data_IF_915739518192
#
_entry.id   IF_915739518192
#
_cell.length_a   1.000
_cell.length_b   1.000
_cell.length_c   1.000
_cell.angle_alpha   90.00
_cell.angle_beta   90.00
_cell.angle_gamma   90.00
#
_symmetry.space_group_name_H-M   'P 1'
#
loop_
_entity.id
_entity.type
_entity.pdbx_description
1 polymer ?
#
# COMPACT_ATOMS: atom_id res chain seq x y z
N UNK A 1 1.60 -14.80 56.70
CA UNK A 1 0.16 -14.21 56.26
C UNK A 1 0.20 -13.11 55.89
N UNK A 2 0.16 -12.78 54.79
CA UNK A 2 0.13 -13.61 53.52
C UNK A 2 0.59 -12.41 52.83
N UNK A 3 1.66 -13.28 52.09
CA UNK A 3 2.41 -13.16 50.40
C UNK A 3 1.31 -13.60 49.64
N UNK A 4 0.70 -12.31 49.06
CA UNK A 4 -0.03 -12.73 47.79
C UNK A 4 0.80 -12.78 46.86
N UNK A 5 1.44 -14.02 46.15
CA UNK A 5 1.59 -14.38 44.91
C UNK A 5 0.24 -13.80 44.20
N UNK A 6 0.41 -12.58 43.54
CA UNK A 6 -0.50 -12.85 42.46
C UNK A 6 -0.06 -13.19 41.34
N UNK A 7 -1.09 -14.28 40.70
CA UNK A 7 -0.69 -15.32 39.80
C UNK A 7 -0.46 -14.52 38.55
N UNK A 8 0.68 -13.97 38.14
CA UNK A 8 1.52 -13.63 36.86
C UNK A 8 0.71 -14.46 35.76
N UNK A 9 -0.55 -13.75 35.54
CA UNK A 9 -1.80 -14.53 33.93
C UNK A 9 -0.63 -15.05 32.95
N UNK A 10 -0.84 -16.16 32.95
CA UNK A 10 -0.12 -17.05 31.83
C UNK A 10 -0.36 -16.35 30.48
N UNK A 11 0.72 -15.92 30.44
CA UNK A 11 0.57 -15.42 29.13
C UNK A 11 0.72 -15.41 27.30
N UNK A 12 -0.77 -15.55 26.66
CA UNK A 12 -0.98 -16.13 25.92
C UNK A 12 0.08 -16.08 25.13
N UNK A 13 1.27 -17.18 24.74
CA UNK A 13 2.25 -17.42 24.04
C UNK A 13 2.11 -17.15 22.21
N UNK A 14 1.90 -16.35 21.39
CA UNK A 14 1.48 -16.15 20.15
C UNK A 14 2.40 -16.62 19.42
N UNK A 15 2.11 -18.40 18.97
CA UNK A 15 2.77 -18.62 17.57
C UNK A 15 2.30 -18.28 16.27
N UNK A 16 3.30 -18.90 15.02
CA UNK A 16 2.79 -18.22 13.73
C UNK A 16 1.04 -19.55 13.38
N UNK A 17 1.51 -19.92 13.86
CA UNK A 17 -0.18 -21.38 14.05
C UNK A 17 -1.41 -19.63 14.11
N UNK A 18 -0.99 -19.31 15.38
CA UNK A 18 -2.37 -17.92 15.50
C UNK A 18 -2.05 -16.83 14.42
N UNK A 19 -1.16 -16.72 14.01
CA UNK A 19 -1.34 -15.87 12.43
C UNK A 19 -1.49 -16.34 11.85
N UNK A 20 -1.52 -17.78 11.06
CA UNK A 20 -2.07 -18.61 10.40
C UNK A 20 -3.59 -18.72 10.49
N UNK A 21 -4.54 -18.90 11.57
CA UNK A 21 -5.47 -18.45 11.49
C UNK A 21 -6.21 -17.39 11.47
N UNK A 22 -5.55 -15.76 12.09
CA UNK A 22 -6.15 -14.98 11.46
C UNK A 22 -6.10 -14.53 10.23
N UNK A 23 -4.81 -15.50 9.54
CA UNK A 23 -5.27 -15.07 7.83
C UNK A 23 -6.38 -16.19 7.14
N UNK A 24 -6.92 -16.30 7.88
CA UNK A 24 -8.13 -17.82 6.97
C UNK A 24 -9.44 -16.53 7.20
N UNK A 25 -9.26 -15.07 8.41
CA UNK A 25 -10.32 -14.28 8.03
C UNK A 25 -10.37 -14.01 6.95
N UNK A 26 -8.97 -13.30 6.24
CA UNK A 26 -8.53 -12.67 5.09
C UNK A 26 -9.04 -13.59 3.96
N UNK A 27 -8.91 -14.58 3.84
CA UNK A 27 -9.73 -15.64 3.10
C UNK A 27 -10.57 -15.98 2.33
N UNK A 28 -11.05 -15.76 3.75
CA UNK A 28 -12.57 -15.75 3.98
C UNK A 28 -13.26 -14.80 2.93
N UNK A 29 -12.91 -13.35 3.61
CA UNK A 29 -13.74 -12.30 2.61
C UNK A 29 -12.86 -12.06 1.47
N UNK A 30 -11.85 -12.83 1.65
CA UNK A 30 -10.98 -12.75 0.00
C UNK A 30 -12.42 -13.88 -1.20
N UNK A 31 -12.85 -14.52 -0.49
CA UNK A 31 -13.31 -15.67 -1.46
C UNK A 31 -14.68 -14.65 -1.49
N UNK A 32 -15.63 -14.48 -0.49
CA UNK A 32 -16.90 -13.59 -0.22
C UNK A 32 -16.67 -12.54 -1.41
N UNK A 33 -15.44 -11.68 -1.64
CA UNK A 33 -15.25 -10.73 -2.61
C UNK A 33 -15.04 -11.36 -3.95
N UNK A 34 -14.68 -12.55 -4.63
CA UNK A 34 -14.89 -12.97 -5.59
C UNK A 34 -16.45 -13.85 -6.22
N UNK A 35 -17.08 -14.08 -4.94
CA UNK A 35 -18.31 -14.79 -5.55
C UNK A 35 -19.00 -13.31 -5.74
N UNK A 36 -19.07 -12.53 -5.20
CA UNK A 36 -19.26 -11.18 -5.78
C UNK A 36 -19.42 -9.98 -6.55
N UNK A 37 -17.46 -10.69 -7.12
CA UNK A 37 -16.95 -9.73 -8.09
C UNK A 37 -17.01 -8.91 -7.70
N UNK A 38 -16.55 -8.50 -6.33
CA UNK A 38 -16.07 -6.72 -5.90
C UNK A 38 -14.58 -6.73 -6.23
N UNK A 39 -13.51 -7.12 -7.09
CA UNK A 39 -12.65 -6.78 -7.97
C UNK A 39 -11.17 -6.50 -6.39
N UNK A 40 -11.82 -6.65 -5.20
CA UNK A 40 -11.03 -6.59 -3.65
C UNK A 40 -10.00 -7.72 -3.71
N UNK A 41 -10.44 -9.03 -3.66
CA UNK A 41 -10.03 -9.78 -2.78
C UNK A 41 -8.06 -9.99 -2.98
N UNK A 42 -8.05 -10.41 -4.20
CA UNK A 42 -6.51 -10.51 -4.90
C UNK A 42 -5.84 -9.46 -4.07
N UNK A 43 -6.35 -7.94 -3.95
CA UNK A 43 -5.83 -6.91 -3.56
C UNK A 43 -5.52 -6.73 -2.00
N UNK A 44 -6.49 -7.77 -0.97
CA UNK A 44 -6.90 -7.84 0.52
C UNK A 44 -5.81 -8.73 0.92
N UNK A 45 -5.94 -10.23 0.18
CA UNK A 45 -5.11 -10.82 0.27
C UNK A 45 -3.52 -10.52 0.13
N UNK A 46 -3.24 -9.96 -0.92
CA UNK A 46 -1.76 -9.12 -1.41
C UNK A 46 -1.21 -8.47 0.05
N UNK A 47 -2.26 -7.48 -0.01
CA UNK A 47 -1.86 -6.88 1.00
C UNK A 47 -1.84 -7.52 2.98
N UNK A 48 -2.43 -8.33 2.99
CA UNK A 48 -2.33 -9.05 4.58
C UNK A 48 -1.04 -10.00 4.11
N UNK A 49 -0.74 -10.57 3.33
CA UNK A 49 1.07 -11.66 3.13
C UNK A 49 2.19 -10.13 3.06
N UNK A 50 2.23 -9.00 2.55
CA UNK A 50 2.71 -8.18 2.87
C UNK A 50 2.83 -7.49 4.26
N UNK A 51 1.94 -7.73 4.58
CA UNK A 51 1.75 -7.37 6.44
C UNK A 51 2.47 -7.75 7.21
N UNK A 52 2.02 -9.86 7.06
CA UNK A 52 2.56 -10.69 7.96
C UNK A 52 4.55 -9.92 7.28
N UNK A 53 4.82 -10.02 6.30
CA UNK A 53 6.36 -9.92 6.14
C UNK A 53 6.80 -8.73 6.50
N UNK A 54 6.06 -7.45 6.21
CA UNK A 54 6.40 -6.27 7.18
C UNK A 54 6.37 -6.41 8.44
N UNK A 55 5.67 -6.99 9.21
CA UNK A 55 5.53 -6.83 10.61
C UNK A 55 6.87 -7.92 11.39
N UNK A 56 7.13 -9.22 10.36
CA UNK A 56 8.09 -10.08 10.71
C UNK A 56 9.27 -8.82 10.83
N UNK A 57 9.66 -8.91 9.55
CA UNK A 57 11.07 -8.20 9.48
C UNK A 57 11.20 -7.07 10.17
N UNK A 58 10.07 -6.23 10.57
CA UNK A 58 9.98 -4.72 11.87
C UNK A 58 10.48 -4.76 12.74
N UNK A 59 10.09 -6.55 13.42
CA UNK A 59 9.97 -7.31 14.55
C UNK A 59 11.63 -8.07 15.26
N UNK A 60 12.28 -8.23 13.88
CA UNK A 60 13.41 -8.25 13.29
C UNK A 60 14.67 -7.19 14.21
N UNK A 61 14.11 -6.21 13.05
CA UNK A 61 14.85 -5.03 13.20
C UNK A 61 15.25 -4.15 14.34
N UNK A 62 13.67 -4.09 14.75
CA UNK A 62 13.82 -3.00 16.22
C UNK A 62 14.40 -3.50 17.10
N UNK A 63 14.53 -4.95 17.58
CA UNK A 63 15.24 -5.53 18.55
C UNK A 63 16.97 -4.91 18.33
N UNK A 64 17.75 -5.27 17.24
CA UNK A 64 18.81 -4.80 17.33
C UNK A 64 19.05 -3.08 17.47
N UNK A 65 17.94 -2.15 16.58
CA UNK A 65 17.57 -0.77 17.07
C UNK A 65 18.06 -0.47 18.34
N UNK A 66 17.18 -1.40 18.98
CA UNK A 66 17.27 -1.08 20.61
C UNK A 66 18.34 -1.53 21.53
N UNK A 67 19.24 -2.51 21.34
CA UNK A 67 20.14 -2.84 21.29
C UNK A 67 21.34 -2.05 21.37
N UNK A 68 21.55 -1.24 20.12
CA UNK A 68 22.08 -0.29 19.54
C UNK A 68 21.88 1.41 20.41
N UNK A 69 21.01 1.71 20.54
CA UNK A 69 20.67 3.13 21.26
C UNK A 69 21.80 4.13 20.83
N UNK A 70 21.80 4.58 19.53
CA UNK A 70 22.47 4.98 19.28
C UNK A 70 21.38 6.46 18.35
N UNK A 71 21.46 7.71 18.28
CA UNK A 71 20.82 8.44 18.06
C UNK A 71 21.01 8.62 16.25
N UNK A 72 21.92 8.20 15.78
CA UNK A 72 22.16 7.99 14.29
C UNK A 72 21.14 6.97 13.54
N UNK A 73 21.41 5.54 14.34
CA UNK A 73 20.47 4.82 14.12
C UNK A 73 18.74 5.41 13.93
N UNK A 74 18.27 6.02 15.11
CA UNK A 74 17.37 6.59 15.37
C UNK A 74 16.74 7.19 14.37
N UNK A 75 17.81 8.59 13.85
CA UNK A 75 17.85 9.02 12.50
C UNK A 75 17.82 8.53 11.11
N UNK A 76 18.22 7.22 10.48
CA UNK A 76 18.23 6.76 9.95
C UNK A 76 16.87 5.90 9.49
N UNK A 77 16.55 5.52 10.70
CA UNK A 77 14.89 4.43 10.50
C UNK A 77 14.30 5.87 10.29
N UNK A 78 14.04 6.76 11.12
CA UNK A 78 13.03 7.73 10.55
C UNK A 78 13.21 8.36 9.12
N UNK A 79 14.47 8.60 8.70
CA UNK A 79 14.54 8.74 7.19
C UNK A 79 14.00 7.50 6.94
N UNK A 80 14.21 6.04 6.37
CA UNK A 80 14.21 5.15 5.93
C UNK A 80 12.20 5.50 5.62
N UNK A 81 11.50 5.04 7.23
CA UNK A 81 10.29 5.06 7.50
C UNK A 81 9.26 6.47 6.00
N UNK A 82 10.00 7.35 6.20
CA UNK A 82 9.71 8.68 5.67
C UNK A 82 10.09 8.40 3.84
N UNK A 83 11.25 8.05 3.87
CA UNK A 83 11.11 7.38 2.10
C UNK A 83 10.21 6.45 1.72
N UNK A 84 10.20 5.58 2.35
CA UNK A 84 9.09 3.97 2.11
C UNK A 84 7.78 4.42 2.40
N UNK A 85 7.45 5.75 3.07
CA UNK A 85 6.04 6.50 3.12
C UNK A 85 5.73 7.08 1.97
N UNK A 86 6.40 7.46 1.61
CA UNK A 86 6.91 8.32 0.39
C UNK A 86 6.39 7.44 -1.01
N UNK A 87 7.18 6.57 -0.98
CA UNK A 87 7.40 5.51 -2.24
C UNK A 87 5.90 4.94 -1.94
N UNK A 88 5.30 4.26 -1.10
CA UNK A 88 4.20 4.01 -0.67
C UNK A 88 3.14 4.73 -1.19
N UNK A 89 2.69 6.18 -1.03
CA UNK A 89 2.16 7.10 -1.16
C UNK A 89 2.30 7.37 -3.16
N UNK A 90 3.47 7.35 -3.60
CA UNK A 90 3.87 7.36 -4.62
C UNK A 90 3.80 6.24 -5.82
N UNK A 91 3.93 4.98 -5.33
CA UNK A 91 4.30 3.99 -6.12
C UNK A 91 2.83 3.19 -6.00
N UNK A 92 2.44 3.15 -4.77
CA UNK A 92 1.27 2.46 -4.98
C UNK A 92 0.06 2.90 -4.81
N UNK A 93 -0.52 3.92 -4.13
CA UNK A 93 -2.26 4.69 -3.88
C UNK A 93 -2.35 5.93 -4.59
N UNK A 94 -1.41 6.13 -5.20
CA UNK A 94 -1.43 7.58 -6.60
C UNK A 94 -2.18 6.97 -7.77
N UNK A 95 -3.24 7.20 -8.09
CA UNK A 95 -3.65 6.66 -9.40
C UNK A 95 -3.34 7.41 -10.46
N UNK A 96 -3.05 9.10 -9.68
CA UNK A 96 -2.88 10.23 -11.13
C UNK A 96 -1.29 10.90 -10.31
N UNK A 97 -0.23 10.77 -11.55
CA UNK A 97 0.95 11.84 -10.89
C UNK A 97 1.19 13.03 -11.55
N UNK A 98 2.20 13.55 -10.70
CA UNK A 98 2.91 14.48 -11.98
C UNK A 98 4.34 14.89 -12.05
N UNK A 99 4.64 15.36 -12.69
CA UNK A 99 6.07 16.05 -12.37
C UNK A 99 6.58 16.13 -11.48
N UNK A 100 7.45 15.33 -10.53
CA UNK A 100 8.34 15.85 -9.47
C UNK A 100 7.70 15.26 -8.24
N UNK A 101 6.93 14.37 -8.71
CA UNK A 101 5.89 14.03 -6.99
C UNK A 101 6.81 13.47 -6.12
N UNK A 102 7.99 12.56 -6.05
CA UNK A 102 8.20 11.32 -5.20
C UNK A 102 9.36 13.30 -4.36
N UNK A 103 9.68 13.91 -5.00
CA UNK A 103 10.51 14.93 -4.48
C UNK A 103 9.57 15.70 -3.49
N UNK A 104 8.70 16.07 -4.04
CA UNK A 104 7.40 17.43 -3.34
C UNK A 104 6.59 16.57 -2.49
N UNK A 105 6.35 15.03 -2.37
CA UNK A 105 6.00 14.44 -1.28
C UNK A 105 6.89 14.39 -0.36
N UNK A 106 8.27 14.02 -0.66
CA UNK A 106 9.06 13.48 0.32
C UNK A 106 9.46 14.89 1.23
N UNK A 107 9.72 16.24 0.37
CA UNK A 107 9.52 17.36 1.34
C UNK A 107 8.33 17.45 1.92
N UNK A 108 7.22 17.36 1.81
CA UNK A 108 6.32 17.16 2.55
C UNK A 108 5.71 16.45 3.50
N UNK A 109 6.57 15.14 3.34
CA UNK A 109 6.75 14.61 4.72
C UNK A 109 7.18 14.66 5.33
N UNK A 110 8.91 15.08 5.61
CA UNK A 110 10.00 15.20 5.64
C UNK A 110 9.50 16.61 6.96
N UNK A 111 9.42 17.81 5.95
CA UNK A 111 8.97 19.19 6.39
C UNK A 111 7.81 19.11 7.75
N UNK A 112 7.04 18.45 7.91
CA UNK A 112 5.64 17.76 8.79
C UNK A 112 6.17 17.04 9.89
N UNK A 113 6.83 15.49 9.51
CA UNK A 113 6.68 14.34 10.55
C UNK A 113 7.96 14.66 11.19
N UNK A 114 9.51 15.56 11.10
CA UNK A 114 10.26 15.75 11.79
C UNK A 114 9.70 17.00 12.76
N UNK A 115 9.67 17.97 12.42
CA UNK A 115 9.23 19.03 13.14
C UNK A 115 7.99 18.99 14.44
N UNK A 116 7.04 18.18 13.87
CA UNK A 116 6.37 17.68 14.78
C UNK A 116 6.42 16.33 15.97
N UNK A 117 7.76 15.67 15.28
CA UNK A 117 8.30 14.20 16.41
C UNK A 117 9.14 14.72 17.15
N UNK A 118 10.00 16.05 16.50
CA UNK A 118 10.90 16.65 17.73
C UNK A 118 10.26 16.98 18.68
N UNK A 119 9.33 18.20 18.07
CA UNK A 119 9.15 19.37 19.35
C UNK A 119 7.71 18.05 20.03
N UNK A 120 6.96 17.23 19.60
CA UNK A 120 6.15 16.48 20.36
C UNK A 120 6.95 15.58 21.39
N UNK A 121 8.03 15.00 20.92
CA UNK A 121 8.73 14.37 21.98
C UNK A 121 9.72 15.43 22.72
N UNK A 122 10.20 16.02 22.48
CA UNK A 122 10.69 16.68 23.52
C UNK A 122 10.16 17.74 24.62
N UNK A 123 8.89 18.04 24.02
CA UNK A 123 7.83 19.22 24.87
C UNK A 123 6.78 18.70 25.37
N UNK A 124 6.21 17.58 24.59
CA UNK A 124 4.63 17.18 24.75
C UNK A 124 4.69 15.92 25.85
N UNK A 125 5.72 15.00 25.21
CA UNK A 125 5.89 14.03 25.95
C UNK A 125 6.82 13.59 26.87
N UNK A 126 7.57 15.14 27.21
CA UNK A 126 9.16 14.84 28.43
C UNK A 126 9.98 13.67 27.94
N UNK A 127 10.44 13.20 26.85
CA UNK A 127 11.06 12.44 26.72
C UNK A 127 13.10 12.95 26.35
N UNK A 128 13.53 12.96 27.35
CA UNK A 128 14.69 12.82 27.77
C UNK A 128 15.71 11.72 27.87
N UNK A 129 16.57 11.28 26.75
CA UNK A 129 16.54 11.79 25.69
C UNK A 129 15.39 11.77 24.72
N UNK A 130 15.13 12.67 23.89
CA UNK A 130 14.05 12.45 22.43
C UNK A 130 14.72 11.17 21.37
N UNK A 131 15.96 10.37 21.75
CA UNK A 131 16.20 9.95 21.00
C UNK A 131 16.03 8.11 21.35
N UNK A 132 15.57 7.81 22.52
CA UNK A 132 15.11 6.69 23.01
C UNK A 132 14.33 5.90 21.86
N UNK A 133 15.00 4.93 21.37
CA UNK A 133 14.47 4.26 20.68
C UNK A 133 13.55 3.44 20.43
N UNK A 134 12.83 2.83 21.83
CA UNK A 134 11.27 2.19 22.29
C UNK A 134 10.44 3.31 22.66
N UNK A 135 10.21 4.34 22.01
CA UNK A 135 9.00 5.40 22.41
C UNK A 135 9.23 6.19 20.91
N UNK A 136 10.44 6.85 20.52
CA UNK A 136 10.90 7.61 19.23
C UNK A 136 10.54 6.35 17.75
N UNK A 137 10.70 5.29 17.85
CA UNK A 137 10.30 4.90 16.58
C UNK A 137 9.18 4.83 16.26
N UNK A 138 7.88 3.84 17.02
CA UNK A 138 6.80 3.77 16.97
C UNK A 138 6.18 4.84 16.73
N UNK A 139 6.69 6.11 17.63
CA UNK A 139 5.63 7.69 17.11
C UNK A 139 5.77 8.20 15.92
N UNK A 140 7.26 8.25 15.15
CA UNK A 140 7.65 7.94 13.85
C UNK A 140 6.71 7.43 13.43
N UNK A 141 6.35 5.87 13.41
CA UNK A 141 5.75 4.71 12.55
C UNK A 141 4.47 5.47 12.47
N UNK A 142 3.93 5.83 13.40
CA UNK A 142 2.69 6.36 13.28
C UNK A 142 2.29 7.70 12.96
N UNK A 143 3.31 8.47 12.96
CA UNK A 143 3.04 9.86 11.82
C UNK A 143 3.27 9.62 10.36
N UNK A 144 4.14 8.79 10.27
CA UNK A 144 4.43 8.41 8.60
C UNK A 144 2.98 8.24 8.32
N UNK A 145 2.86 6.84 8.89
CA UNK A 145 1.44 6.18 8.58
C UNK A 145 0.21 7.31 8.10
N UNK A 146 -0.36 8.15 9.31
CA UNK A 146 -1.32 9.04 9.02
C UNK A 146 -1.20 9.58 8.19
N UNK A 147 -0.34 10.97 8.00
CA UNK A 147 0.23 11.51 6.96
C UNK A 147 0.30 10.68 5.76
N UNK A 148 0.81 10.02 5.60
CA UNK A 148 0.92 9.01 4.02
C UNK A 148 -0.46 9.13 3.38
N UNK A 149 -1.48 8.08 4.42
CA UNK A 149 -2.91 8.40 4.20
C UNK A 149 -3.58 9.26 3.76
N UNK A 150 -3.12 10.72 4.36
CA UNK A 150 -3.51 11.88 4.70
C UNK A 150 -3.42 12.87 3.13
N UNK A 151 -2.12 13.16 2.75
CA UNK A 151 -1.12 12.87 1.74
C UNK A 151 -1.74 12.70 0.43
N UNK A 152 -2.25 11.06 0.21
CA UNK A 152 -2.47 10.49 -0.41
C UNK A 152 -4.25 11.16 -0.94
N UNK A 153 -5.34 11.09 -0.38
CA UNK A 153 -5.93 11.87 -0.08
C UNK A 153 -6.24 13.20 -0.69
N UNK A 154 -5.59 14.15 -0.11
CA UNK A 154 -5.57 15.66 -0.76
C UNK A 154 -4.89 15.24 -2.10
N UNK A 155 -3.58 15.43 -2.02
CA UNK A 155 -3.15 14.90 -3.46
C UNK A 155 -3.90 14.24 -4.67
N UNK A 156 -4.66 13.14 -4.40
CA UNK A 156 -5.81 12.36 -4.98
C UNK A 156 -6.65 13.58 -5.71
N UNK A 157 -7.78 14.03 -4.53
CA UNK A 157 -8.76 15.13 -5.16
C UNK A 157 -8.02 16.39 -5.72
N UNK A 158 -6.97 16.82 -5.20
CA UNK A 158 -6.32 18.13 -6.56
C UNK A 158 -6.00 17.49 -8.02
N UNK A 159 -5.41 16.64 -7.53
CA UNK A 159 -5.69 15.76 -9.13
C UNK A 159 -6.74 15.40 -9.85
N UNK A 160 -7.41 15.31 -9.09
CA UNK A 160 -8.93 14.68 -9.73
C UNK A 160 -9.74 16.08 -10.14
N UNK A 161 -9.67 17.30 -9.50
CA UNK A 161 -10.16 18.52 -9.32
C UNK A 161 -10.05 19.21 -10.87
N UNK A 162 -8.85 18.98 -10.67
CA UNK A 162 -7.59 19.84 -12.13
C UNK A 162 -8.08 18.74 -13.08
N UNK A 163 -8.57 17.72 -13.43
CA UNK A 163 -8.79 17.27 -14.36
C UNK A 163 -9.97 17.25 -14.42
N UNK A 164 -11.06 16.82 -13.67
CA UNK A 164 -12.60 17.00 -14.10
C UNK A 164 -12.72 18.65 -14.10
N UNK A 165 -12.52 19.45 -13.79
CA UNK A 165 -12.66 20.79 -13.44
C UNK A 165 -11.76 21.42 -13.62
N UNK A 166 -11.27 21.51 -14.69
CA UNK A 166 -9.91 21.73 -15.29
C UNK A 166 -10.56 23.36 -15.51
N UNK A 167 -11.68 23.80 -16.37
CA UNK A 167 -11.92 24.99 -17.36
C UNK A 167 -12.59 25.98 -15.83
N UNK A 168 -12.87 25.76 -15.24
CA UNK A 168 -13.34 26.27 -13.71
C UNK A 168 -12.59 27.08 -13.44
N UNK A 169 -11.00 26.27 -13.02
CA UNK A 169 -9.69 27.14 -13.36
C UNK A 169 -9.12 28.03 -13.92
N UNK A 170 -9.24 27.61 -15.33
CA UNK A 170 -8.65 28.44 -16.41
C UNK A 170 -9.63 29.56 -16.70
N UNK A 171 -11.08 29.78 -16.23
CA UNK A 171 -11.97 31.08 -15.94
C UNK A 171 -11.73 31.67 -15.13
N UNK A 172 -10.90 30.90 -13.75
CA UNK A 172 -10.79 31.87 -12.27
C UNK A 172 -9.08 32.42 -13.10
N UNK A 173 -8.18 32.14 -13.56
CA UNK A 173 -7.08 32.90 -14.39
C UNK A 173 -7.40 33.71 -15.34
N UNK A 174 -8.31 33.46 -16.28
CA UNK A 174 -9.02 34.67 -17.40
C UNK A 174 -9.10 35.81 -16.60
N UNK A 175 -9.84 35.50 -15.73
CA UNK A 175 -10.67 36.66 -15.11
C UNK A 175 -8.97 37.45 -14.08
N UNK A 176 -8.02 37.09 -14.19
CA UNK A 176 -7.09 37.64 -13.55
C UNK A 176 -6.82 37.26 -12.11
N UNK A 177 -7.76 36.14 -11.49
CA UNK A 177 -7.35 35.47 -9.98
C UNK A 177 -6.08 34.66 -10.42
N UNK A 178 -4.88 34.84 -8.85
CA UNK A 178 -4.01 34.98 -9.16
C UNK A 178 -3.76 32.92 -8.92
N UNK A 179 -2.55 32.20 -8.95
CA UNK A 179 -2.21 30.81 -8.45
C UNK A 179 -2.84 30.74 -7.56
N UNK A 180 -2.70 31.36 -6.34
CA UNK A 180 -2.97 31.19 -4.84
C UNK A 180 -4.48 31.14 -4.59
N UNK A 181 -5.29 32.40 -5.20
CA UNK A 181 -6.80 32.40 -5.44
C UNK A 181 -7.23 31.32 -5.91
N UNK A 182 -6.88 30.98 -7.08
CA UNK A 182 -7.49 29.62 -8.07
C UNK A 182 -7.92 28.71 -7.31
N UNK A 183 -6.57 28.46 -6.36
CA UNK A 183 -6.02 27.11 -5.61
C UNK A 183 -6.67 26.84 -4.53
N UNK A 184 -7.24 28.36 -3.83
CA UNK A 184 -7.69 27.92 -2.33
C UNK A 184 -9.17 27.54 -2.35
N UNK A 185 -9.71 27.44 -2.81
CA UNK A 185 -10.57 26.28 -2.71
C UNK A 185 -10.78 24.92 -3.28
N UNK A 186 -10.15 24.74 -3.75
CA UNK A 186 -9.56 23.34 -4.07
C UNK A 186 -8.56 22.71 -2.67
N UNK A 187 -7.76 23.35 -2.60
CA UNK A 187 -6.86 22.99 -1.20
C UNK A 187 -8.03 22.96 0.05
N UNK A 188 -8.63 23.45 0.02
CA UNK A 188 -9.09 23.77 1.03
C UNK A 188 -10.53 22.39 1.23
N UNK A 189 -10.96 22.09 0.19
CA UNK A 189 -11.17 20.75 0.20
C UNK A 189 -10.62 19.33 0.54
N UNK A 190 -9.39 19.41 -0.33
CA UNK A 190 -8.86 18.46 -0.17
C UNK A 190 -8.39 18.06 1.27
N UNK A 191 -7.96 19.79 2.13
CA UNK A 191 -7.40 19.52 3.56
C UNK A 191 -8.75 18.74 4.27
N UNK A 192 -10.14 19.27 3.61
CA UNK A 192 -10.91 19.12 4.93
C UNK A 192 -11.34 17.29 4.62
N UNK A 193 -11.06 16.92 3.41
CA UNK A 193 -11.08 15.08 3.06
C UNK A 193 -10.30 14.46 3.60
N UNK A 194 -8.75 15.48 3.45
CA UNK A 194 -7.72 14.36 4.49
C UNK A 194 -7.64 14.47 6.06
N UNK A 195 -8.25 15.24 6.59
CA UNK A 195 -8.47 15.66 7.36
C UNK A 195 -9.77 14.38 8.37
N UNK A 196 -10.90 14.54 7.62
CA UNK A 196 -12.06 14.13 8.54
C UNK A 196 -11.47 12.82 8.89
N UNK A 197 -10.60 11.66 7.89
CA UNK A 197 -10.64 10.37 9.34
C UNK A 197 -9.91 10.24 10.62
N UNK A 198 -9.02 11.40 11.00
CA UNK A 198 -8.53 12.01 12.37
C UNK A 198 -9.63 12.71 13.01
N UNK A 199 -10.19 13.33 12.69
CA UNK A 199 -11.74 13.82 13.28
C UNK A 199 -12.76 12.73 13.96
N UNK A 200 -12.86 11.59 12.98
CA UNK A 200 -13.50 10.98 13.52
C UNK A 200 -13.14 9.87 14.10
N UNK A 201 -11.96 9.34 14.15
CA UNK A 201 -11.06 9.29 14.87
C UNK A 201 -11.31 9.54 16.32
N UNK A 202 -10.75 10.73 16.68
CA UNK A 202 -10.82 11.33 18.05
C UNK A 202 -12.25 11.53 18.46
N UNK A 203 -13.39 11.45 18.26
CA UNK A 203 -14.80 11.93 18.04
C UNK A 203 -14.86 10.18 19.02
N UNK A 204 -14.27 9.28 18.79
CA UNK A 204 -14.65 7.51 18.81
C UNK A 204 -13.46 6.91 19.89
N UNK A 205 -12.39 7.89 20.06
CA UNK A 205 -11.28 7.23 21.33
C UNK A 205 -12.44 7.56 22.54
N UNK A 206 -11.62 6.28 23.54
CA UNK A 206 -12.23 6.37 24.74
C UNK A 206 -13.53 6.46 25.23
N UNK A 207 -14.62 6.22 23.66
CA UNK A 207 -16.03 5.86 23.93
C UNK A 207 -16.08 4.80 23.42
N UNK A 208 -15.74 3.89 21.90
CA UNK A 208 -16.14 3.28 21.71
C UNK A 208 -14.99 2.05 21.07
N UNK A 209 -13.69 3.30 20.85
CA UNK A 209 -12.67 2.37 20.82
C UNK A 209 -11.15 2.92 22.08
N UNK A 210 -11.11 1.54 21.84
CA UNK A 210 -9.35 1.76 23.25
C UNK A 210 -8.78 1.20 22.03
N UNK A 211 -7.46 2.03 21.83
CA UNK A 211 -6.27 1.66 20.72
C UNK A 211 -5.27 0.87 21.19
N UNK A 212 -4.86 0.47 20.57
CA UNK A 212 -4.10 -0.73 20.31
C UNK A 212 -2.65 -0.38 21.14
N UNK A 213 -1.74 0.76 21.05
CA UNK A 213 -0.88 1.48 21.61
C UNK A 213 -1.01 1.59 23.16
N UNK A 214 -2.69 2.24 23.14
CA UNK A 214 -2.20 2.42 24.71
C UNK A 214 -2.91 1.51 25.48
N UNK A 215 -3.79 0.20 24.86
CA UNK A 215 -3.97 -1.05 25.56
C UNK A 215 -2.32 -2.21 26.00
N UNK A 216 -1.64 -1.53 24.85
CA UNK A 216 -0.30 -2.26 25.34
C UNK A 216 0.42 -1.44 25.93
N UNK A 217 0.83 -0.39 26.31
CA UNK A 217 0.65 0.22 27.14
C UNK A 217 0.32 -0.09 28.35
N UNK A 218 -0.74 -0.22 29.00
CA UNK A 218 -1.07 -0.67 30.25
C UNK A 218 -0.97 -2.58 30.26
N UNK A 219 -0.74 -2.91 29.45
CA UNK A 219 -0.39 -4.49 29.61
C UNK A 219 1.17 -4.38 29.71
N UNK A 220 2.15 -3.14 29.25
CA UNK A 220 3.54 -3.18 29.78
C UNK A 220 3.75 -2.79 30.84
N UNK A 221 2.56 -2.52 31.86
CA UNK A 221 2.36 -1.85 33.42
C UNK A 221 2.44 -0.65 33.31
N UNK A 222 2.11 0.06 32.32
CA UNK A 222 2.21 1.72 32.37
C UNK A 222 0.46 1.94 33.35
N UNK A 223 0.74 2.81 33.97
CA UNK A 223 -0.70 3.37 34.30
C UNK A 223 -2.24 4.08 33.52
N UNK A 224 -3.12 3.45 33.52
CA UNK A 224 -3.75 3.71 32.50
C UNK A 224 -4.21 5.24 32.35
N UNK A 225 -4.03 6.48 33.15
CA UNK A 225 -3.86 8.18 33.18
C UNK A 225 -2.57 8.03 32.42
N UNK A 226 -1.80 7.58 32.30
CA UNK A 226 -0.69 8.02 32.02
C UNK A 226 -0.91 7.48 30.22
N UNK A 227 -1.42 6.13 29.93
CA UNK A 227 -1.27 5.97 28.72
C UNK A 227 -2.22 6.88 28.17
N UNK A 228 -3.36 7.20 28.30
CA UNK A 228 -4.27 7.72 27.94
C UNK A 228 -4.10 9.61 27.80
N UNK A 229 -2.83 9.46 27.94
CA UNK A 229 -1.93 10.90 28.32
C UNK A 229 -1.73 10.98 27.02
N UNK A 230 -0.39 10.13 27.00
CA UNK A 230 0.13 9.56 25.94
C UNK A 230 -0.35 9.24 24.46
N UNK A 231 -1.70 8.75 24.54
CA UNK A 231 -2.37 8.45 23.28
C UNK A 231 -3.03 9.71 22.72
N UNK A 232 -3.54 10.53 23.78
CA UNK A 232 -3.93 12.16 23.29
C UNK A 232 -3.03 12.97 22.93
N UNK A 233 -1.79 13.14 22.89
CA UNK A 233 -0.71 13.50 22.91
C UNK A 233 -0.27 12.82 21.65
N UNK A 234 -0.07 11.69 21.09
CA UNK A 234 0.30 10.90 19.82
C UNK A 234 -1.24 11.55 18.98
N UNK A 235 -2.36 11.53 19.40
CA UNK A 235 -3.75 11.60 18.64
C UNK A 235 -3.38 12.95 17.99
N UNK A 236 -3.46 13.89 18.64
CA UNK A 236 -2.58 15.27 18.64
C UNK A 236 -1.31 15.43 17.50
N UNK A 237 -0.46 14.95 17.86
CA UNK A 237 0.44 14.89 16.48
C UNK A 237 0.26 14.33 15.71
N UNK A 238 -0.37 13.48 15.51
CA UNK A 238 -0.33 12.53 13.95
C UNK A 238 -1.77 13.49 13.56
N UNK A 239 -2.77 14.02 14.19
CA UNK A 239 -3.46 15.28 13.08
C UNK A 239 -2.66 16.72 12.66
N UNK A 240 -1.82 17.20 13.84
CA UNK A 240 -1.04 18.32 13.09
C UNK A 240 0.14 17.60 11.76
N UNK A 241 0.49 16.26 12.33
CA UNK A 241 1.56 16.57 11.26
C UNK A 241 0.75 15.77 9.77
N UNK A 242 -0.58 15.46 9.67
CA UNK A 242 -0.99 15.05 8.41
C UNK A 242 -1.76 16.30 7.90
N UNK A 243 -2.13 17.06 8.92
CA UNK A 243 -2.51 18.69 8.00
C UNK A 243 -1.75 19.21 7.63
N UNK A 244 -0.12 19.68 8.26
CA UNK A 244 0.83 20.47 7.98
C UNK A 244 1.71 19.62 6.43
N UNK A 245 1.56 18.14 6.59
CA UNK A 245 1.97 17.52 5.21
C UNK A 245 0.65 17.65 3.95
N UNK A 246 -0.41 17.48 4.43
CA UNK A 246 -1.77 17.24 3.36
C UNK A 246 -1.41 19.32 3.21
N UNK A 247 -1.53 20.19 3.59
CA UNK A 247 -1.11 21.66 3.01
C UNK A 247 0.08 21.77 2.47
N UNK A 248 1.20 21.24 2.70
CA UNK A 248 2.56 21.60 1.66
C UNK A 248 2.52 20.83 0.61
N UNK A 249 1.46 19.36 0.93
CA UNK A 249 1.66 18.69 -0.45
C UNK A 249 1.19 19.10 -1.90
N UNK A 250 -0.85 19.58 -0.82
CA UNK A 250 -1.39 20.63 -1.80
C UNK A 250 -1.12 21.70 -2.85
N UNK A 251 -0.01 21.91 -1.82
CA UNK A 251 0.39 23.72 -2.43
C UNK A 251 1.35 23.55 -3.51
N UNK A 252 2.25 22.35 -2.75
CA UNK A 252 2.80 22.01 -3.96
C UNK A 252 2.84 21.31 -5.31
N UNK A 253 1.83 20.82 -5.12
CA UNK A 253 0.84 20.08 -6.14
C UNK A 253 0.41 21.07 -7.29
N UNK A 254 -0.44 21.71 -6.72
CA UNK A 254 -0.83 23.03 -7.44
C UNK A 254 0.56 24.31 -7.87
N UNK A 255 1.72 24.21 -7.88
CA UNK A 255 2.53 25.09 -8.05
C UNK A 255 3.38 24.72 -9.11
N UNK A 256 3.49 23.06 -9.24
CA UNK A 256 3.80 22.04 -10.52
C UNK A 256 2.68 22.61 -10.77
N UNK A 257 1.19 22.22 -11.26
CA UNK A 257 0.17 22.38 -11.91
C UNK A 257 -0.23 23.34 -12.67
N UNK A 258 -0.06 24.69 -11.96
CA UNK A 258 0.00 25.91 -12.50
C UNK A 258 0.74 26.43 -12.84
N UNK A 259 1.50 27.06 -13.93
CA UNK A 259 2.80 27.30 -14.20
C UNK A 259 2.74 29.02 -13.89
N UNK A 260 3.96 29.53 -14.07
CA UNK A 260 4.80 31.28 -14.48
C UNK A 260 3.24 32.06 -14.65
N UNK A 261 3.01 31.17 -15.94
CA UNK A 261 1.81 32.70 -17.11
C UNK A 261 0.74 32.17 -16.61
N UNK A 262 0.31 31.73 -15.28
CA UNK A 262 -1.31 31.53 -15.16
C UNK A 262 -2.03 30.53 -16.38
N UNK A 263 -1.33 29.58 -16.42
CA UNK A 263 -1.85 28.58 -17.06
C UNK A 263 -1.46 27.36 -16.29
N UNK A 264 -2.32 26.45 -16.84
CA UNK A 264 -2.97 24.87 -16.28
C UNK A 264 -2.10 24.21 -17.27
N UNK A 265 -0.67 23.14 -16.62
CA UNK A 265 0.17 22.27 -17.78
C UNK A 265 -0.60 21.00 -17.45
N UNK A 266 -1.51 20.91 -18.37
CA UNK A 266 -1.95 19.39 -18.51
C UNK A 266 -1.17 18.34 -18.49
N UNK A 267 -0.14 18.68 -19.63
CA UNK A 267 0.81 18.31 -19.82
C UNK A 267 1.98 17.17 -18.81
N UNK A 268 1.89 17.93 -17.54
CA UNK A 268 3.19 17.55 -16.19
C UNK A 268 1.96 16.46 -16.08
N UNK A 269 0.71 15.90 -16.14
CA UNK A 269 -0.32 14.79 -15.52
C UNK A 269 -0.55 13.71 -16.25
N UNK A 270 0.58 12.80 -15.34
CA UNK A 270 0.49 11.49 -16.29
C UNK A 270 -0.44 10.45 -15.82
N UNK A 271 -1.13 10.29 -16.74
CA UNK A 271 -2.45 9.26 -16.33
C UNK A 271 -1.66 7.81 -16.38
N UNK A 272 -0.80 7.33 -16.91
CA UNK A 272 0.09 6.30 -16.72
C UNK A 272 0.52 5.32 -16.09
N UNK A 273 -0.06 4.02 -15.61
CA UNK A 273 0.49 3.18 -14.65
C UNK A 273 2.18 3.40 -14.30
N UNK A 274 2.84 3.56 -12.92
CA UNK A 274 3.70 3.60 -12.35
C UNK A 274 4.84 2.90 -13.46
N UNK A 275 5.98 2.97 -13.61
CA UNK A 275 7.22 1.81 -14.25
C UNK A 275 7.15 0.65 -13.86
N UNK A 276 6.98 0.89 -12.18
CA UNK A 276 7.34 -0.37 -11.60
C UNK A 276 6.05 -1.60 -12.01
N UNK A 277 4.82 -0.72 -11.82
CA UNK A 277 3.57 -1.65 -11.99
C UNK A 277 3.60 -2.12 -13.54
N UNK A 278 4.15 -1.31 -14.48
CA UNK A 278 4.49 -1.75 -16.04
C UNK A 278 6.01 -2.73 -15.69
N UNK A 279 6.66 -3.11 -15.11
CA UNK A 279 7.43 -4.11 -14.78
C UNK A 279 7.30 -4.77 -14.50
N UNK A 280 6.56 -4.83 -13.00
CA UNK A 280 5.84 -6.40 -12.74
C UNK A 280 4.53 -6.80 -13.63
N UNK A 281 4.02 -5.97 -14.18
CA UNK A 281 2.92 -6.73 -15.20
C UNK A 281 3.72 -7.34 -16.22
N UNK A 282 5.03 -6.43 -16.60
CA UNK A 282 5.59 -7.29 -17.72
C UNK A 282 6.56 -8.93 -17.27
N UNK A 283 6.99 -8.82 -16.39
CA UNK A 283 7.43 -9.76 -15.37
C UNK A 283 6.37 -10.76 -14.97
N UNK A 284 5.24 -10.51 -14.20
CA UNK A 284 4.30 -11.47 -14.06
C UNK A 284 3.35 -11.91 -15.97
N UNK A 285 3.70 -11.35 -16.51
CA UNK A 285 3.39 -11.98 -17.98
C UNK A 285 4.47 -12.90 -18.37
N UNK A 286 6.09 -12.37 -18.66
CA UNK A 286 7.20 -13.35 -18.63
C UNK A 286 7.24 -14.66 -17.94
N UNK A 287 6.69 -14.30 -16.59
CA UNK A 287 6.37 -15.37 -15.99
C UNK A 287 5.41 -16.73 -15.92
N UNK A 288 3.72 -16.11 -16.44
CA UNK A 288 3.16 -16.66 -16.95
C UNK A 288 3.17 -17.62 -18.55
N UNK A 289 3.85 -16.87 -19.11
CA UNK A 289 4.77 -17.34 -20.73
C UNK A 289 5.46 -18.05 -20.34
N UNK A 290 6.28 -18.20 -19.54
CA UNK A 290 7.19 -19.02 -19.58
C UNK A 290 6.46 -21.00 -18.33
N UNK A 291 5.89 -20.47 -17.69
CA UNK A 291 4.75 -21.65 -16.81
C UNK A 291 3.63 -22.04 -18.32
N UNK A 292 3.55 -21.07 -18.75
CA UNK A 292 2.66 -21.86 -20.41
C UNK A 292 3.61 -22.39 -21.24
N UNK A 293 4.78 -21.82 -21.56
CA UNK A 293 5.37 -22.90 -22.36
C UNK A 293 5.95 -24.22 -21.89
N UNK A 294 6.60 -24.49 -20.36
CA UNK A 294 7.23 -25.28 -19.75
C UNK A 294 5.39 -26.81 -19.96
N UNK A 295 4.03 -26.05 -19.11
CA UNK A 295 3.17 -27.06 -19.65
C UNK A 295 2.54 -27.38 -20.66
N UNK A 296 2.87 -26.47 -22.41
CA UNK A 296 2.84 -26.73 -23.61
C UNK A 296 4.24 -27.87 -24.09
N UNK A 297 5.37 -27.60 -23.23
CA UNK A 297 6.67 -28.45 -23.78
C UNK A 297 6.45 -30.06 -22.55
N UNK A 298 5.29 -29.73 -21.69
CA UNK A 298 4.82 -31.23 -21.19
C UNK A 298 3.97 -32.04 -22.02
N UNK A 299 2.98 -31.29 -22.58
CA UNK A 299 2.34 -32.03 -23.22
C UNK A 299 3.03 -32.52 -25.02
N UNK A 300 3.87 -31.16 -25.24
CA UNK A 300 4.46 -31.85 -26.53
C UNK A 300 5.21 -33.37 -26.53
N UNK A 301 6.29 -33.51 -25.75
CA UNK A 301 7.00 -34.65 -25.20
C UNK A 301 5.71 -35.43 -24.62
N UNK A 302 4.67 -35.50 -24.06
CA UNK A 302 3.84 -36.66 -23.72
C UNK A 302 3.47 -37.36 -25.21
N UNK A 303 2.82 -36.09 -26.69
CA UNK A 303 2.49 -37.07 -28.16
C UNK A 303 3.37 -37.63 -28.76
N UNK A 304 4.94 -37.16 -28.27
CA UNK A 304 5.73 -38.22 -28.81
C UNK A 304 5.97 -39.65 -28.49
N UNK A 305 6.09 -39.66 -27.05
CA UNK A 305 6.11 -41.48 -26.27
C UNK A 305 4.80 -41.71 -26.06
N UNK A 306 3.69 -41.40 -26.89
CA UNK A 306 2.81 -42.04 -27.05
C UNK A 306 2.44 -42.59 -28.59
N UNK A 307 3.26 -41.88 -29.56
CA UNK A 307 3.43 -42.24 -30.89
C UNK A 307 4.54 -42.81 -31.26
N UNK A 308 5.90 -42.98 -30.28
CA UNK A 308 6.91 -44.44 -30.49
C UNK A 308 6.41 -45.38 -29.96
N UNK A 309 5.49 -45.24 -29.13
CA UNK A 309 5.07 -46.67 -28.80
C UNK A 309 3.86 -47.39 -29.17
N UNK A 310 2.81 -46.71 -30.21
CA UNK A 310 1.91 -46.82 -31.51
C UNK A 310 3.07 -47.53 -31.94
N UNK A 311 3.97 -47.11 -32.76
CA UNK A 311 4.62 -47.71 -33.59
C UNK A 311 5.54 -48.85 -33.27
N UNK A 312 6.12 -49.08 -32.14
CA UNK A 312 6.88 -50.27 -31.93
C UNK A 312 5.71 -51.13 -31.24
N UNK A 313 4.12 -50.82 -31.55
CA UNK A 313 2.95 -51.95 -31.20
C UNK A 313 2.44 -52.03 -32.65
N UNK A 314 2.23 -51.47 -33.51
CA UNK A 314 2.32 -51.14 -35.08
C UNK A 314 3.31 -52.78 -35.37
N UNK A 315 4.54 -52.34 -34.96
CA UNK A 315 5.32 -53.22 -35.73
C UNK A 315 5.33 -55.00 -35.85
N UNK A 316 4.90 -55.16 -33.94
CA UNK A 316 4.63 -56.31 -33.53
C UNK A 316 3.25 -56.69 -33.98
N UNK A 317 2.37 -56.06 -34.12
CA UNK A 317 1.11 -56.46 -34.89
C UNK A 317 1.13 -56.69 -36.83
N UNK A 318 2.16 -56.18 -37.27
CA UNK A 318 2.45 -56.19 -38.78
C UNK A 318 2.88 -58.05 -39.22
N UNK A 319 3.09 -58.52 -38.02
CA UNK A 319 3.86 -59.80 -38.37
C UNK A 319 2.72 -60.80 -38.30
N UNK A 320 1.44 -60.62 -37.72
CA UNK A 320 -0.05 -61.48 -37.72
C UNK A 320 -1.04 -61.25 -37.90
N UNK A 321 -1.09 -60.14 -39.59
CA UNK A 321 -2.44 -60.46 -40.52
C UNK A 321 -1.62 -59.54 -41.60
N UNK A 322 -1.36 -60.81 -42.58
CA UNK A 322 -1.76 -60.71 -43.81
C UNK A 322 -3.15 -61.01 -44.16
N UNK A 323 -3.35 -59.53 -45.22
CA UNK A 323 -4.62 -60.22 -46.21
C UNK A 323 -5.67 -58.56 -45.88
N UNK A 324 -5.48 -58.10 -47.09
CA UNK A 324 -6.89 -57.63 -48.06
C UNK A 324 -7.04 -56.15 -47.29
N UNK A 325 -7.30 -55.15 -48.47
CA UNK A 325 -8.43 -54.43 -49.13
C UNK A 325 -7.96 -53.14 -48.68
N UNK A 326 -7.90 -52.46 -49.81
CA UNK A 326 -8.61 -50.80 -50.70
C UNK A 326 -8.67 -49.72 -49.62
N UNK A 327 -7.92 -48.81 -50.18
CA UNK A 327 -8.21 -47.16 -50.13
C UNK A 327 -9.35 -47.10 -50.84
N UNK A 328 -9.98 -45.87 -50.32
CA UNK A 328 -10.55 -44.97 -51.29
C UNK A 328 -10.65 -43.55 -50.32
N UNK A 329 -9.65 -42.44 -51.19
CA UNK A 329 -9.61 -41.21 -50.55
C UNK A 329 -10.36 -39.99 -51.37
N UNK A 330 -10.43 -39.16 -50.08
CA UNK A 330 -11.25 -37.99 -51.41
C UNK A 330 -11.81 -36.83 -50.44
N UNK A 331 -11.02 -35.60 -50.95
CA UNK A 331 -11.03 -34.34 -50.24
C UNK A 331 -12.29 -33.67 -50.72
N UNK A 332 -12.37 -32.37 -49.99
CA UNK A 332 -13.47 -31.36 -50.07
C UNK A 332 -14.13 -30.86 -49.15
N UNK A 333 -13.80 -29.85 -48.55
CA UNK A 333 -13.59 -27.75 -49.10
C UNK A 333 -14.68 -27.37 -49.05
N UNK A 334 -14.53 -26.20 -48.22
CA UNK A 334 -15.46 -24.70 -48.40
C UNK A 334 -16.72 -25.05 -47.67
N UNK A 335 -16.80 -23.87 -46.67
CA UNK A 335 -17.00 -22.43 -46.71
C UNK A 335 -18.04 -22.31 -47.10
N UNK A 336 -19.50 -21.77 -46.34
CA UNK A 336 -20.34 -20.62 -46.40
C UNK A 336 -20.90 -19.77 -45.12
N UNK A 337 -20.49 -18.88 -45.25
CA UNK A 337 -21.41 -17.65 -44.62
C UNK A 337 -21.32 -16.64 -45.80
N UNK A 338 -22.97 -15.69 -45.43
CA UNK A 338 -23.46 -15.46 -44.63
C UNK A 338 -25.05 -15.36 -45.76
N UNK A 339 -26.14 -14.98 -44.98
CA UNK A 339 -27.24 -13.43 -44.78
C UNK A 339 -28.44 -13.95 -44.39
N UNK A 340 -28.66 -13.40 -43.01
CA UNK A 340 -29.67 -12.33 -43.14
C UNK A 340 -29.78 -11.68 -42.00
#
# INVERSE_FOLDING_TARGET
MDTADSPVADQTHLNWFNVGLGLTFVIFNSFLSYNFRLGIGRALFIAALRCIGQLAIMGLLLKQIFETNNPWAVAGIACLLNVMGTSETVVNKSKRRFEHMFPSILISMLGATVPVSLVGARFAMGVAPVWTPQQYVPIIGMLCGGTVSGINVAVSYVLKELHENKDKVEVYLAFGASRFESSKPIVREALRLALTPNINQMSVLGIIAIPGMMTGAILGGTSVEQAAKLQMVIMFMISSSTALASIVSSSLTMRVMIDGDHRIRPERMDSRPHAVWRARKWLWERIVDLCRNLVAGGKGKGKEVINGYEDHVGLLEMSRNGSGGRTINGRGGYFLVPHA
#
